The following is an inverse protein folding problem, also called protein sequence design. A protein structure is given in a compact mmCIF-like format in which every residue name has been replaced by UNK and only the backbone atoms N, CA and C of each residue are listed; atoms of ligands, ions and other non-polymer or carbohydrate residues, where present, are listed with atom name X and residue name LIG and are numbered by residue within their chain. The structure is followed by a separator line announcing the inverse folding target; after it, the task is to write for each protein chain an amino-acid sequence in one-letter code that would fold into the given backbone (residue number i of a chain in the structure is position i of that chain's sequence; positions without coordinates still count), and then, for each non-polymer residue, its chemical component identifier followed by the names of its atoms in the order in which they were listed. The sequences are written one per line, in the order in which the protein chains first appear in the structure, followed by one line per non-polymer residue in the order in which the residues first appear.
data_IF_132583334087
#
_entry.id   IF_132583334087
#
_cell.length_a   1.000
_cell.length_b   1.000
_cell.length_c   1.000
_cell.angle_alpha   90.00
_cell.angle_beta   90.00
_cell.angle_gamma   90.00
#
_symmetry.space_group_name_H-M   'P 1'
#
loop_
_entity.id
_entity.type
_entity.pdbx_description
1 polymer ?
#
# COMPACT_ATOMS: atom_id res chain seq x y z
N UNK A 1 -23.13 4.16 20.81
CA UNK A 1 -23.64 3.59 21.93
C UNK A 1 -25.15 2.72 21.99
N UNK A 2 -25.78 3.00 22.96
CA UNK A 2 -26.96 2.13 23.61
C UNK A 2 -27.48 0.97 22.71
N UNK A 3 -27.89 0.93 21.79
CA UNK A 3 -28.52 0.01 20.73
C UNK A 3 -27.42 -0.97 19.91
N UNK A 4 -25.85 -0.71 20.13
CA UNK A 4 -25.04 -1.39 19.31
C UNK A 4 -24.12 -2.05 20.27
N UNK A 5 -23.48 -1.41 21.76
CA UNK A 5 -23.26 -1.47 22.40
C UNK A 5 -23.44 -2.48 23.86
N UNK A 6 -24.60 -2.68 23.59
CA UNK A 6 -25.42 -3.69 24.54
C UNK A 6 -24.96 -4.60 25.36
N UNK A 7 -24.25 -5.33 24.67
CA UNK A 7 -23.79 -6.87 24.54
C UNK A 7 -22.20 -6.66 24.31
N UNK A 8 -21.87 -5.76 24.75
CA UNK A 8 -20.32 -5.29 24.61
C UNK A 8 -19.52 -4.60 25.20
N UNK A 9 -20.40 -3.76 26.33
CA UNK A 9 -19.58 -2.44 27.20
C UNK A 9 -20.57 -2.73 28.02
N UNK A 10 -20.26 -2.90 29.18
CA UNK A 10 -20.78 -3.04 30.57
C UNK A 10 -21.16 -1.99 31.31
N UNK A 11 -20.97 -0.80 30.70
CA UNK A 11 -21.73 0.44 31.05
C UNK A 11 -21.41 1.55 30.00
N UNK A 12 -21.97 2.69 29.78
CA UNK A 12 -21.95 3.77 29.02
C UNK A 12 -21.87 4.99 29.66
N UNK A 13 -21.28 5.71 29.46
CA UNK A 13 -20.57 7.09 30.05
C UNK A 13 -20.92 7.88 28.43
N UNK A 14 -21.65 9.09 29.27
CA UNK A 14 -22.47 9.64 27.47
C UNK A 14 -22.72 11.03 28.17
N UNK A 15 -22.90 12.11 27.27
CA UNK A 15 -23.49 13.53 27.11
C UNK A 15 -24.02 13.88 26.55
N UNK A 16 -24.76 15.09 25.93
CA UNK A 16 -25.97 15.57 24.75
C UNK A 16 -25.15 16.14 24.18
N UNK A 17 -23.46 16.78 24.45
CA UNK A 17 -22.99 17.64 23.47
C UNK A 17 -22.95 17.20 22.13
N UNK A 18 -23.74 17.04 20.72
CA UNK A 18 -23.40 16.08 19.79
C UNK A 18 -22.16 16.29 18.92
N UNK A 19 -21.07 15.40 18.43
CA UNK A 19 -20.28 15.29 17.71
C UNK A 19 -20.45 15.26 16.59
N UNK A 20 -20.65 16.23 15.85
CA UNK A 20 -20.17 17.41 14.65
C UNK A 20 -18.89 17.15 13.94
N UNK A 21 -18.19 16.23 14.36
CA UNK A 21 -18.11 15.54 13.23
C UNK A 21 -17.51 13.65 14.62
N UNK A 22 -18.20 12.63 13.41
CA UNK A 22 -17.83 11.70 13.59
C UNK A 22 -16.36 11.92 13.56
N UNK A 23 -15.17 11.87 14.25
CA UNK A 23 -13.60 11.50 13.71
C UNK A 23 -13.52 10.30 14.89
N UNK A 24 -12.54 9.45 14.42
CA UNK A 24 -11.48 8.54 14.89
C UNK A 24 -10.56 9.12 15.41
N UNK A 25 -9.74 8.48 16.17
CA UNK A 25 -8.54 8.77 16.61
C UNK A 25 -7.38 9.11 15.82
N UNK A 26 -6.66 10.08 16.00
CA UNK A 26 -4.95 9.96 15.22
C UNK A 26 -4.34 9.08 15.73
N UNK A 27 -3.98 8.15 14.29
CA UNK A 27 -2.86 7.05 14.69
C UNK A 27 -1.88 7.43 13.86
N UNK A 28 -0.67 7.53 14.80
CA UNK A 28 0.95 7.41 13.86
C UNK A 28 1.76 6.47 14.53
N UNK A 29 3.10 6.56 13.66
CA UNK A 29 4.07 5.64 14.36
C UNK A 29 5.38 6.31 14.16
N UNK A 30 6.05 6.38 14.81
CA UNK A 30 7.24 7.18 15.30
C UNK A 30 8.49 6.12 14.39
N UNK A 31 9.46 6.41 13.56
CA UNK A 31 10.36 5.80 12.19
C UNK A 31 11.22 7.21 12.56
N UNK A 32 12.71 6.18 12.96
CA UNK A 32 13.87 7.17 13.01
C UNK A 32 13.99 8.40 13.62
N UNK A 33 13.04 8.54 14.56
CA UNK A 33 12.38 9.69 15.27
C UNK A 33 11.75 10.84 14.79
N UNK A 34 10.83 10.43 13.31
CA UNK A 34 9.85 11.11 12.25
C UNK A 34 8.49 10.38 12.72
N UNK A 35 7.79 11.06 12.36
CA UNK A 35 6.26 10.39 12.36
C UNK A 35 6.04 10.11 11.13
N UNK A 36 5.36 8.95 11.04
CA UNK A 36 4.88 8.34 9.65
C UNK A 36 3.38 8.52 10.20
N UNK A 37 1.98 9.04 9.73
CA UNK A 37 0.66 9.07 10.09
C UNK A 37 0.27 8.22 9.21
N UNK A 38 -0.48 7.21 10.14
CA UNK A 38 -1.12 6.37 9.86
C UNK A 38 -2.99 6.51 9.30
N UNK A 39 -3.20 7.19 9.74
CA UNK A 39 -4.63 7.87 10.22
C UNK A 39 -4.91 9.49 10.35
N UNK A 40 -4.71 10.23 9.73
CA UNK A 40 -5.08 11.83 9.93
C UNK A 40 -6.33 11.79 10.26
N UNK A 41 -6.59 12.27 11.70
CA UNK A 41 -7.88 12.46 12.12
C UNK A 41 -8.01 13.97 13.23
N UNK A 42 -8.81 14.60 13.69
CA UNK A 42 -9.06 15.44 14.76
C UNK A 42 -8.80 16.55 14.51
N UNK A 43 -8.69 17.80 15.34
CA UNK A 43 -7.62 18.98 14.57
C UNK A 43 -6.65 19.01 13.91
N UNK A 44 -5.96 18.24 13.57
CA UNK A 44 -4.59 17.90 13.04
C UNK A 44 -4.96 18.25 11.35
N UNK A 45 -6.02 17.59 10.98
CA UNK A 45 -6.71 16.98 9.78
C UNK A 45 -7.05 18.52 9.16
N UNK A 46 -7.03 19.72 10.27
CA UNK A 46 -7.74 20.99 10.01
C UNK A 46 -6.23 21.79 8.98
N UNK A 47 -5.08 21.29 9.17
CA UNK A 47 -4.28 22.58 9.07
C UNK A 47 -3.87 22.01 7.18
N UNK A 48 -4.26 22.71 6.62
CA UNK A 48 -4.17 22.15 4.86
C UNK A 48 -3.20 22.39 3.95
N UNK A 49 -2.68 21.48 3.31
CA UNK A 49 -1.63 21.89 2.12
C UNK A 49 -1.93 22.96 1.36
N UNK A 50 -0.17 23.61 0.46
CA UNK A 50 -0.67 24.68 0.09
C UNK A 50 -1.43 24.25 -1.22
N UNK A 51 -1.71 25.49 -2.43
CA UNK A 51 -2.16 24.70 -3.82
C UNK A 51 -1.52 26.68 -4.08
N UNK A 52 -1.30 26.11 -5.82
CA UNK A 52 -0.91 27.60 -6.96
C UNK A 52 -2.39 28.13 -6.86
N UNK A 53 -2.38 29.67 -7.31
CA UNK A 53 -3.52 30.64 -6.70
C UNK A 53 -4.58 30.42 -7.72
N UNK A 54 -4.20 29.79 -8.73
CA UNK A 54 -5.53 29.58 -9.36
C UNK A 54 -5.96 28.17 -9.70
N UNK A 55 -5.74 27.37 -8.73
CA UNK A 55 -5.84 25.76 -8.34
C UNK A 55 -7.86 25.61 -8.70
N UNK A 56 -7.84 25.06 -9.63
CA UNK A 56 -9.39 24.25 -10.27
C UNK A 56 -10.17 23.81 -8.59
N UNK A 57 -11.38 23.54 -8.48
CA UNK A 57 -12.01 23.55 -7.43
C UNK A 57 -12.37 22.30 -7.80
N UNK A 58 -11.87 20.92 -6.47
CA UNK A 58 -11.80 19.81 -6.49
C UNK A 58 -12.17 18.70 -5.81
N UNK A 59 -13.23 18.22 -5.38
CA UNK A 59 -13.66 17.19 -4.38
C UNK A 59 -12.81 15.91 -4.92
N UNK A 60 -11.90 15.38 -3.83
CA UNK A 60 -11.72 14.10 -4.36
C UNK A 60 -12.38 12.84 -3.48
N UNK A 61 -12.51 11.91 -3.80
CA UNK A 61 -13.82 10.88 -2.85
C UNK A 61 -12.29 9.70 -2.54
N UNK A 62 -11.19 9.70 -2.86
CA UNK A 62 -10.20 8.56 -1.72
C UNK A 62 -10.59 7.54 -2.78
N UNK A 63 -10.27 5.90 -2.16
CA UNK A 63 -10.67 4.81 -2.24
C UNK A 63 -11.65 4.28 -1.65
N UNK A 64 -12.20 3.13 -1.97
CA UNK A 64 -13.17 1.88 -0.99
C UNK A 64 -13.04 1.74 0.36
N UNK A 65 -11.46 2.14 1.02
CA UNK A 65 -10.66 1.71 2.04
C UNK A 65 -10.29 2.62 2.62
N UNK A 66 -9.95 2.32 3.82
CA UNK A 66 -9.18 3.83 4.62
C UNK A 66 -10.05 5.25 4.67
N UNK A 67 -11.00 5.18 3.89
CA UNK A 67 -11.26 5.91 3.35
C UNK A 67 -11.67 7.88 3.81
N UNK A 68 -10.84 8.25 3.14
CA UNK A 68 -11.01 10.00 3.11
C UNK A 68 -11.48 10.95 2.66
N UNK A 69 -11.89 11.83 2.14
CA UNK A 69 -12.82 13.00 1.21
C UNK A 69 -11.56 13.84 1.48
N UNK A 70 -11.17 14.09 0.30
CA UNK A 70 -10.42 15.39 0.70
C UNK A 70 -10.47 16.86 -0.71
N UNK A 71 -10.74 17.88 -0.77
CA UNK A 71 -11.04 19.48 -1.24
C UNK A 71 -10.07 20.13 -1.75
N UNK A 72 -9.87 20.55 -2.67
CA UNK A 72 -9.06 21.94 -3.18
C UNK A 72 -9.88 23.11 -3.23
N UNK A 73 -9.81 24.04 -2.57
CA UNK A 73 -10.25 25.65 -1.98
C UNK A 73 -9.69 26.35 -1.91
N UNK A 74 -9.57 27.61 -3.28
CA UNK A 74 -8.65 28.37 -3.16
C UNK A 74 -7.40 28.27 -3.26
N UNK A 75 -6.51 28.85 -2.12
CA UNK A 75 -5.03 28.53 -2.34
C UNK A 75 -4.25 27.14 -1.09
N UNK A 76 -5.50 26.27 -1.02
CA UNK A 76 -5.14 25.21 -0.06
C UNK A 76 -5.78 23.89 -0.34
N UNK A 77 -5.46 22.80 -0.33
CA UNK A 77 -6.22 21.43 0.16
C UNK A 77 -6.50 20.67 1.92
N UNK A 78 -7.49 20.66 1.82
CA UNK A 78 -7.97 20.05 3.15
C UNK A 78 -8.43 18.24 2.96
N UNK A 79 -7.72 17.97 4.00
CA UNK A 79 -8.13 16.29 3.78
C UNK A 79 -9.19 16.08 5.15
N UNK A 80 -10.06 15.72 4.99
CA UNK A 80 -11.44 15.58 5.76
C UNK A 80 -11.11 14.63 6.83
N UNK A 81 -12.18 14.11 7.94
CA UNK A 81 -11.83 13.25 9.14
C UNK A 81 -12.07 11.38 8.02
N UNK A 82 -11.37 10.77 8.66
CA UNK A 82 -11.41 9.49 8.37
C UNK A 82 -12.51 8.28 8.57
N UNK A 83 -12.92 7.82 7.99
CA UNK A 83 -14.54 7.39 7.86
C UNK A 83 -14.12 5.48 7.32
N UNK A 84 -13.30 4.70 7.18
CA UNK A 84 -12.76 3.27 7.27
C UNK A 84 -12.82 2.91 6.28
N UNK A 85 -13.51 1.58 6.03
CA UNK A 85 -13.87 0.74 4.80
C UNK A 85 -15.28 0.83 4.34
N UNK A 86 -15.36 1.20 3.18
CA UNK A 86 -16.77 1.43 2.69
C UNK A 86 -17.42 0.09 1.63
N UNK A 87 -17.44 -0.98 2.64
CA UNK A 87 -17.80 -2.60 2.96
C UNK A 87 -19.62 -2.11 3.55
N UNK A 88 -19.90 -1.47 3.75
CA UNK A 88 -21.60 -1.24 4.28
C UNK A 88 -21.70 0.18 3.63
N UNK A 89 -23.44 0.07 3.46
CA UNK A 89 -24.13 1.27 2.40
C UNK A 89 -24.13 2.08 3.90
N UNK A 90 -24.35 1.88 5.61
CA UNK A 90 -23.97 2.91 6.33
C UNK A 90 -23.02 3.60 6.31
N UNK A 91 -21.25 2.99 5.95
CA UNK A 91 -20.37 3.42 6.07
C UNK A 91 -20.18 4.71 4.55
N UNK A 92 -20.85 4.03 3.33
CA UNK A 92 -21.06 4.96 2.47
C UNK A 92 -21.64 6.27 3.04
N UNK A 93 -23.49 5.97 3.12
CA UNK A 93 -23.68 7.37 3.79
C UNK A 93 -23.17 8.08 4.08
N UNK A 94 -22.30 7.45 5.37
CA UNK A 94 -21.24 8.37 6.51
C UNK A 94 -20.30 9.28 5.73
N UNK A 95 -19.74 8.05 4.61
CA UNK A 95 -18.91 9.20 3.72
C UNK A 95 -19.30 10.21 3.34
N UNK A 96 -20.32 9.74 2.42
CA UNK A 96 -21.12 11.07 1.54
C UNK A 96 -21.63 12.11 2.19
N UNK A 97 -21.99 12.08 3.24
CA UNK A 97 -22.21 13.20 4.41
C UNK A 97 -21.04 13.75 4.90
N UNK A 98 -19.87 12.97 5.02
CA UNK A 98 -18.69 13.94 5.46
C UNK A 98 -18.43 14.63 4.44
N UNK A 99 -18.18 14.09 2.96
CA UNK A 99 -17.79 14.54 1.83
C UNK A 99 -18.30 15.65 1.00
N UNK A 100 -19.62 15.57 1.78
CA UNK A 100 -20.39 16.74 1.55
C UNK A 100 -20.26 18.42 2.33
N UNK A 101 -20.14 17.84 3.96
CA UNK A 101 -19.23 18.74 4.60
C UNK A 101 -18.39 19.52 4.59
N UNK A 102 -17.44 18.74 3.77
CA UNK A 102 -16.28 19.32 3.32
C UNK A 102 -16.29 20.50 1.87
N UNK A 103 -17.36 19.94 1.27
CA UNK A 103 -17.93 20.82 0.35
C UNK A 103 -18.06 22.41 1.27
N UNK A 104 -19.43 21.97 1.83
CA UNK A 104 -20.17 22.83 2.83
C UNK A 104 -19.18 24.26 3.27
N UNK A 105 -18.01 23.63 3.71
CA UNK A 105 -16.99 24.19 4.94
C UNK A 105 -16.54 25.34 3.67
N UNK A 106 -16.19 25.31 2.77
CA UNK A 106 -15.25 25.91 1.54
C UNK A 106 -16.07 26.82 0.42
N UNK A 107 -17.16 27.01 0.49
CA UNK A 107 -18.34 27.20 -0.57
C UNK A 107 -18.76 26.26 -1.48
N UNK A 108 -18.86 24.75 -1.91
CA UNK A 108 -20.02 24.32 -2.11
C UNK A 108 -19.77 23.72 -3.83
N UNK A 109 -19.15 24.62 -4.36
CA UNK A 109 -19.15 24.51 -5.59
C UNK A 109 -17.84 23.72 -6.36
N UNK A 110 -17.73 22.27 -6.54
CA UNK A 110 -16.98 22.20 -6.96
C UNK A 110 -16.55 21.78 -8.70
N UNK A 111 -15.61 22.61 -9.64
CA UNK A 111 -15.72 21.97 -10.90
C UNK A 111 -15.60 20.54 -11.32
N UNK A 112 -14.82 19.66 -10.06
CA UNK A 112 -14.53 18.47 -10.77
C UNK A 112 -15.07 17.29 -9.37
N UNK A 113 -15.20 16.51 -9.27
CA UNK A 113 -15.39 15.29 -8.45
C UNK A 113 -14.04 13.97 -8.95
N UNK A 114 -13.08 13.83 -8.26
CA UNK A 114 -12.00 12.65 -8.44
C UNK A 114 -12.16 11.87 -7.77
N UNK A 115 -12.62 10.83 -8.06
CA UNK A 115 -12.35 9.01 -7.56
C UNK A 115 -11.43 7.68 -8.27
N UNK A 116 -11.03 7.21 -7.47
CA UNK A 116 -10.88 6.15 -7.71
C UNK A 116 -11.66 5.45 -8.49
N UNK A 117 -11.00 4.37 -9.87
CA UNK A 117 -12.31 3.15 -10.77
C UNK A 117 -12.70 2.79 -9.85
N UNK A 118 -11.65 1.81 -9.12
CA UNK A 118 -11.74 0.46 -8.80
C UNK A 118 -13.09 0.80 -7.45
N UNK A 119 -13.01 1.97 -7.07
CA UNK A 119 -14.30 2.32 -5.84
C UNK A 119 -15.60 2.85 -6.46
N UNK A 120 -15.83 2.92 -8.19
CA UNK A 120 -16.83 3.63 -8.57
C UNK A 120 -17.80 3.42 -7.86
N UNK A 121 -18.42 2.37 -7.57
CA UNK A 121 -19.32 1.43 -7.23
C UNK A 121 -20.20 2.09 -6.03
N UNK A 122 -19.17 2.39 -5.27
CA UNK A 122 -19.35 2.96 -3.54
C UNK A 122 -19.47 4.38 -3.80
N UNK A 123 -18.94 4.95 -4.82
CA UNK A 123 -19.15 6.35 -4.50
C UNK A 123 -19.92 6.77 -5.78
N UNK A 124 -20.82 6.09 -6.06
CA UNK A 124 -21.79 6.31 -6.47
C UNK A 124 -23.27 7.55 -6.23
N UNK A 125 -23.37 7.02 -5.29
CA UNK A 125 -24.31 7.86 -4.31
C UNK A 125 -23.93 9.26 -4.14
N UNK A 126 -22.47 9.94 -3.83
CA UNK A 126 -21.66 10.74 -4.16
C UNK A 126 -21.79 11.43 -5.70
N UNK A 127 -21.03 10.53 -6.38
CA UNK A 127 -20.60 11.13 -8.06
C UNK A 127 -22.47 11.38 -8.37
N UNK A 128 -23.55 11.29 -8.10
CA UNK A 128 -24.75 11.02 -8.36
C UNK A 128 -25.20 12.48 -8.04
N UNK A 129 -25.14 12.98 -6.52
CA UNK A 129 -25.45 14.23 -5.32
C UNK A 129 -24.58 15.29 -5.66
N UNK A 130 -23.22 15.28 -6.58
CA UNK A 130 -22.58 16.56 -6.68
C UNK A 130 -22.49 17.07 -7.84
N UNK A 131 -22.96 18.09 -8.39
CA UNK A 131 -22.97 19.16 -9.54
C UNK A 131 -21.72 19.26 -10.15
N UNK A 132 -20.75 18.23 -10.42
CA UNK A 132 -19.15 18.12 -10.92
C UNK A 132 -18.85 17.15 -12.12
N UNK A 133 -18.03 17.74 -12.64
CA UNK A 133 -17.41 17.03 -13.52
C UNK A 133 -16.72 15.68 -13.12
N UNK A 134 -17.13 14.39 -13.09
CA UNK A 134 -16.14 13.32 -12.85
C UNK A 134 -14.95 12.60 -13.46
N UNK A 135 -13.84 12.57 -12.54
CA UNK A 135 -12.58 12.41 -13.19
C UNK A 135 -11.96 11.14 -12.94
N UNK A 136 -11.46 10.31 -13.67
CA UNK A 136 -11.04 9.01 -13.01
C UNK A 136 -9.32 9.65 -13.02
N UNK A 137 -9.08 8.54 -11.20
CA UNK A 137 -7.72 8.72 -10.90
C UNK A 137 -6.94 7.78 -10.48
N UNK A 138 -6.22 7.15 -11.18
CA UNK A 138 -5.57 5.88 -10.93
C UNK A 138 -4.94 5.65 -9.61
N UNK A 139 -5.35 4.72 -8.93
CA UNK A 139 -4.65 4.16 -7.38
C UNK A 139 -3.56 4.34 -7.10
N UNK A 140 -2.41 3.83 -8.05
CA UNK A 140 -1.17 3.94 -7.72
C UNK A 140 -0.78 5.08 -8.31
N UNK A 141 -0.81 5.71 -9.08
CA UNK A 141 -0.50 7.17 -9.27
C UNK A 141 -1.15 7.94 -8.16
N UNK A 142 -1.97 8.00 -7.60
CA UNK A 142 -2.64 9.03 -6.38
C UNK A 142 -1.96 8.73 -5.37
N UNK A 143 -1.28 7.40 -5.09
CA UNK A 143 -0.31 7.36 -4.20
C UNK A 143 0.90 7.84 -4.12
N UNK A 144 1.58 8.00 -5.66
CA UNK A 144 2.78 8.63 -5.80
C UNK A 144 2.33 10.34 -5.73
N UNK A 145 1.27 10.93 -5.86
CA UNK A 145 0.70 12.56 -5.90
C UNK A 145 0.38 12.45 -4.79
N UNK A 146 0.05 12.01 -3.99
CA UNK A 146 -0.08 12.65 -2.42
C UNK A 146 1.02 13.07 -1.81
N UNK A 147 1.85 12.31 -2.22
CA UNK A 147 3.45 12.13 -1.83
C UNK A 147 4.18 13.26 -2.52
N UNK A 148 3.76 13.84 -3.53
CA UNK A 148 4.08 15.05 -4.20
C UNK A 148 3.72 16.31 -3.75
N UNK A 149 2.17 16.40 -3.43
CA UNK A 149 1.13 17.20 -2.79
C UNK A 149 1.70 17.41 -1.64
N UNK A 150 1.86 16.52 -0.45
CA UNK A 150 3.03 16.99 0.91
C UNK A 150 4.71 18.20 0.06
N UNK A 151 5.40 17.73 -0.54
CA UNK A 151 6.08 18.40 -0.86
C UNK A 151 6.26 19.18 -1.64
N UNK A 152 5.17 19.45 -2.45
CA UNK A 152 5.23 20.75 -3.36
C UNK A 152 5.74 20.37 -4.72
N UNK A 153 5.78 19.39 -4.95
CA UNK A 153 6.37 18.86 -6.26
C UNK A 153 5.42 18.64 -7.57
N UNK A 154 5.64 19.30 -8.69
CA UNK A 154 5.16 19.23 -10.23
C UNK A 154 5.69 18.57 -10.76
N UNK A 155 7.37 18.26 -10.98
CA UNK A 155 8.09 18.43 -11.97
C UNK A 155 8.24 16.68 -12.03
N UNK A 156 9.29 16.10 -13.35
CA UNK A 156 8.97 15.02 -13.30
C UNK A 156 9.74 13.93 -12.57
N UNK A 157 9.01 12.35 -11.95
CA UNK A 157 9.30 11.71 -10.68
C UNK A 157 9.71 10.49 -11.05
N UNK A 158 10.31 9.35 -10.37
CA UNK A 158 10.19 8.39 -10.67
C UNK A 158 8.91 8.09 -9.24
N UNK A 159 8.23 7.06 -9.62
CA UNK A 159 6.88 6.94 -8.52
C UNK A 159 6.92 5.07 -8.37
N UNK A 160 7.07 5.35 -7.36
CA UNK A 160 7.08 3.85 -6.43
C UNK A 160 5.86 3.67 -5.55
N UNK A 161 4.80 3.11 -5.87
CA UNK A 161 3.69 2.83 -4.87
C UNK A 161 3.71 1.46 -4.91
N UNK A 162 3.33 0.75 -3.21
CA UNK A 162 3.71 0.00 -2.80
C UNK A 162 2.46 -0.55 -1.45
N UNK A 163 1.62 -0.84 -2.31
CA UNK A 163 0.18 -1.21 -1.17
C UNK A 163 0.77 -2.30 -0.24
N UNK A 164 0.22 -2.13 0.97
CA UNK A 164 -0.42 -2.65 2.18
C UNK A 164 -1.15 -4.17 1.51
N UNK A 165 -0.50 -5.01 2.58
CA UNK A 165 -1.37 -6.30 2.35
C UNK A 165 -3.22 -5.99 2.60
N UNK A 166 -4.28 -6.21 1.53
CA UNK A 166 -5.32 -6.41 1.66
C UNK A 166 -6.14 -7.72 2.18
N UNK A 167 -7.04 -7.63 3.28
CA UNK A 167 -7.43 -8.94 3.28
C UNK A 167 -8.50 -9.54 2.38
N UNK A 168 -8.99 -8.91 1.07
CA UNK A 168 -9.20 -9.49 0.08
C UNK A 168 -8.60 -8.89 -1.08
N UNK A 169 -8.74 -10.14 -1.69
CA UNK A 169 -7.75 -9.40 -3.20
C UNK A 169 -8.47 -9.13 -4.05
N UNK A 170 -8.22 -7.89 -4.54
CA UNK A 170 -8.56 -7.25 -5.30
C UNK A 170 -7.09 -6.54 -6.83
N UNK A 171 -7.15 -7.83 -7.89
CA UNK A 171 -6.28 -7.41 -9.24
C UNK A 171 -5.66 -6.04 -9.26
N UNK A 172 -6.74 -5.18 -9.82
CA UNK A 172 -6.43 -3.76 -10.04
C UNK A 172 -5.75 -2.57 -8.81
N UNK A 173 -5.66 -2.82 -7.23
CA UNK A 173 -5.05 -2.48 -6.11
C UNK A 173 -4.15 -3.38 -5.30
N UNK A 174 -4.16 -4.53 -6.05
CA UNK A 174 -2.93 -5.31 -5.66
C UNK A 174 -1.72 -5.34 -6.48
N UNK A 175 -0.80 -4.17 -6.17
CA UNK A 175 0.14 -4.09 -6.99
C UNK A 175 1.47 -3.23 -6.34
N UNK A 176 2.50 -3.77 -6.28
CA UNK A 176 3.72 -2.67 -6.22
C UNK A 176 4.25 -2.39 -7.57
N UNK A 177 4.14 -1.07 -7.51
CA UNK A 177 4.61 -0.66 -9.25
C UNK A 177 5.60 0.36 -9.03
N UNK A 178 6.24 0.53 -10.38
CA UNK A 178 7.38 1.35 -10.65
C UNK A 178 6.58 2.26 -11.79
N UNK A 179 6.32 3.88 -11.95
CA UNK A 179 6.27 4.70 -12.33
C UNK A 179 6.74 6.00 -12.77
N UNK A 180 6.48 6.49 -13.75
CA UNK A 180 7.48 7.68 -14.42
C UNK A 180 6.33 8.87 -14.95
N UNK A 181 6.92 9.67 -14.41
CA UNK A 181 5.80 11.28 -15.19
C UNK A 181 5.60 12.47 -13.96
N UNK A 182 4.67 13.17 -13.90
CA UNK A 182 4.48 14.51 -13.16
C UNK A 182 2.88 14.12 -12.04
N UNK A 183 2.61 14.94 -11.70
CA UNK A 183 1.54 15.38 -10.94
C UNK A 183 0.09 15.13 -12.11
N UNK A 184 0.60 15.24 -13.07
CA UNK A 184 -0.98 15.67 -13.86
C UNK A 184 -0.92 13.62 -14.29
N UNK A 185 -0.03 13.17 -15.02
CA UNK A 185 -0.01 11.84 -15.29
C UNK A 185 1.17 11.08 -14.99
N UNK A 186 1.05 9.47 -14.90
CA UNK A 186 2.18 8.79 -14.70
C UNK A 186 2.07 7.67 -16.08
N UNK A 187 3.18 7.28 -16.73
CA UNK A 187 3.33 5.94 -17.57
C UNK A 187 3.49 4.62 -16.25
N UNK A 188 3.21 3.95 -16.29
CA UNK A 188 4.13 2.67 -15.67
C UNK A 188 5.33 2.05 -16.65
N UNK A 189 6.17 1.81 -15.82
CA UNK A 189 7.39 1.56 -16.40
C UNK A 189 7.17 -0.26 -16.00
N UNK A 190 7.46 -0.80 -14.29
CA UNK A 190 6.98 -2.01 -13.98
C UNK A 190 6.07 -2.22 -13.16
N UNK A 191 6.32 -3.42 -12.64
CA UNK A 191 5.09 -3.69 -11.71
C UNK A 191 5.86 -5.18 -11.10
N UNK A 192 6.43 -5.03 -9.97
CA UNK A 192 6.50 -6.53 -9.07
C UNK A 192 6.15 -7.98 -9.72
N UNK A 193 7.02 -8.98 -9.91
CA UNK A 193 7.06 -10.20 -10.41
C UNK A 193 5.51 -10.77 -10.51
N UNK A 194 4.88 -11.82 -11.08
CA UNK A 194 3.29 -12.13 -11.22
C UNK A 194 3.29 -13.63 -11.07
N UNK A 195 2.58 -13.60 -10.01
CA UNK A 195 2.50 -15.20 -9.37
C UNK A 195 0.52 -15.30 -9.18
N UNK A 196 0.20 -16.41 -8.96
CA UNK A 196 -0.67 -16.92 -8.76
C UNK A 196 -1.41 -17.48 -7.33
N UNK A 197 -2.33 -16.87 -6.56
CA UNK A 197 -2.57 -17.52 -5.71
C UNK A 197 -3.71 -18.23 -5.47
N UNK A 198 -3.97 -19.80 -5.16
CA UNK A 198 -4.70 -20.33 -5.47
C UNK A 198 -5.84 -20.69 -4.20
N UNK A 199 -7.25 -20.08 -4.43
CA UNK A 199 -8.34 -20.61 -3.85
C UNK A 199 -8.36 -19.26 -2.64
N UNK A 200 -8.09 -17.62 -3.90
CA UNK A 200 -8.27 -16.89 -3.88
C UNK A 200 -9.45 -16.14 -2.97
N UNK A 201 -10.44 -17.02 -3.01
CA UNK A 201 -11.56 -16.49 -1.98
C UNK A 201 -11.88 -16.76 -0.13
N UNK A 202 -10.48 -17.32 -0.15
CA UNK A 202 -9.83 -17.72 1.51
C UNK A 202 -9.73 -16.44 2.02
N UNK A 203 -10.28 -16.06 2.88
CA UNK A 203 -10.06 -14.58 4.23
C UNK A 203 -8.16 -14.74 4.05
N UNK A 204 -8.45 -13.02 4.38
CA UNK A 204 -6.83 -12.47 4.10
C UNK A 204 -6.24 -13.13 5.77
N UNK A 205 -6.27 -14.41 6.31
CA UNK A 205 -5.39 -14.69 7.21
C UNK A 205 -4.76 -15.92 7.19
N UNK A 206 -5.11 -16.98 5.98
CA UNK A 206 -4.14 -17.99 5.44
C UNK A 206 -3.22 -17.59 3.83
N UNK A 207 -1.79 -16.95 4.65
CA UNK A 207 -1.41 -16.30 3.49
C UNK A 207 -0.07 -17.88 3.09
N UNK A 208 0.00 -18.96 3.17
CA UNK A 208 0.48 -20.23 3.12
C UNK A 208 -0.14 -20.65 1.48
N UNK A 209 -1.07 -19.77 0.63
CA UNK A 209 -1.74 -20.07 -0.10
C UNK A 209 -0.58 -19.02 -1.25
N UNK A 210 -0.39 -18.28 -0.70
CA UNK A 210 0.11 -17.02 -1.40
C UNK A 210 1.54 -17.34 -1.42
N UNK A 211 2.60 -17.84 -0.38
CA UNK A 211 3.85 -18.61 -0.55
C UNK A 211 3.79 -19.71 -1.57
N UNK A 212 2.71 -20.81 -1.17
CA UNK A 212 3.02 -21.54 -2.09
C UNK A 212 2.70 -21.09 -4.11
N UNK A 213 2.00 -20.55 -4.04
CA UNK A 213 2.00 -19.77 -5.64
C UNK A 213 3.03 -18.95 -5.82
N UNK A 214 3.74 -18.33 -4.88
CA UNK A 214 4.93 -17.88 -5.17
C UNK A 214 5.87 -18.31 -5.49
N UNK A 215 5.99 -19.78 -4.78
CA UNK A 215 7.19 -20.68 -5.27
C UNK A 215 6.96 -21.10 -6.37
N UNK A 216 5.41 -21.77 -6.43
CA UNK A 216 5.39 -23.06 -7.95
C UNK A 216 5.70 -21.77 -8.79
N UNK A 217 4.81 -20.79 -8.45
CA UNK A 217 5.23 -20.07 -10.27
C UNK A 217 6.64 -19.03 -10.20
N UNK A 218 7.35 -19.86 -9.48
CA UNK A 218 9.24 -18.70 -9.39
C UNK A 218 10.15 -19.66 -9.50
N UNK A 219 9.90 -21.07 -8.53
CA UNK A 219 10.71 -21.88 -8.33
C UNK A 219 10.46 -23.22 -8.82
N UNK A 220 9.04 -23.38 -9.67
CA UNK A 220 8.47 -24.97 -10.10
C UNK A 220 7.67 -25.64 -9.35
N UNK A 221 7.03 -26.52 -9.50
CA UNK A 221 6.28 -27.39 -9.05
C UNK A 221 6.84 -28.43 -7.51
N UNK A 222 8.11 -28.99 -8.05
CA UNK A 222 9.39 -29.92 -7.56
C UNK A 222 9.11 -28.65 -5.69
N UNK A 223 9.56 -27.75 -6.18
CA UNK A 223 10.35 -26.56 -4.98
C UNK A 223 9.32 -26.26 -4.19
N UNK A 224 7.66 -26.49 -5.02
CA UNK A 224 6.47 -25.73 -3.99
C UNK A 224 5.97 -27.26 -2.88
N UNK A 225 6.52 -28.45 -3.90
CA UNK A 225 5.98 -29.97 -2.69
C UNK A 225 7.01 -29.97 -1.69
N UNK A 226 7.93 -29.74 -2.22
CA UNK A 226 8.96 -29.72 -0.81
C UNK A 226 8.97 -29.05 -0.29
N UNK A 227 8.18 -27.59 -0.11
CA UNK A 227 8.09 -26.46 0.84
C UNK A 227 6.51 -26.73 1.38
N UNK A 228 5.84 -27.31 0.95
CA UNK A 228 4.41 -27.68 1.35
C UNK A 228 4.39 -29.22 2.81
N UNK A 229 5.50 -30.14 2.33
CA UNK A 229 5.83 -31.06 2.81
C UNK A 229 6.54 -30.66 4.23
N UNK A 230 7.47 -29.70 4.20
CA UNK A 230 8.04 -28.60 5.27
C UNK A 230 7.12 -27.95 6.02
N UNK A 231 5.95 -27.75 6.06
CA UNK A 231 4.80 -26.65 6.60
C UNK A 231 3.78 -27.87 6.97
N UNK A 232 3.83 -29.01 6.53
CA UNK A 232 3.28 -30.27 7.16
C UNK A 232 1.16 -30.00 6.81
N UNK A 233 1.16 -29.12 5.87
CA UNK A 233 -0.29 -29.32 5.42
C UNK A 233 -0.99 -30.63 5.20
N UNK A 234 -2.52 -30.90 5.16
CA UNK A 234 -3.03 -31.77 4.91
C UNK A 234 -3.12 -32.23 3.43
N UNK A 235 -2.99 -34.20 2.94
CA UNK A 235 -2.31 -34.36 1.73
C UNK A 235 -3.72 -33.78 0.99
N UNK A 236 -5.04 -34.27 0.92
CA UNK A 236 -6.06 -33.49 0.52
C UNK A 236 -6.23 -31.86 0.32
N UNK A 237 -5.68 -31.08 1.16
CA UNK A 237 -5.54 -30.12 1.13
C UNK A 237 -4.56 -29.40 -0.11
N UNK A 238 -3.17 -30.28 -0.02
CA UNK A 238 -2.00 -30.11 -0.66
C UNK A 238 -2.51 -30.83 -2.07
N UNK A 239 -3.38 -31.81 -2.68
CA UNK A 239 -3.51 -32.23 -3.54
C UNK A 239 -4.81 -31.65 -4.01
N UNK A 240 -5.43 -30.92 -3.73
CA UNK A 240 -6.42 -29.35 -4.21
C UNK A 240 -6.14 -28.38 -4.59
N UNK A 241 -5.03 -27.78 -3.85
CA UNK A 241 -4.51 -26.19 -4.22
C UNK A 241 -3.07 -26.38 -5.00
N UNK A 242 -2.83 -28.09 -5.18
CA UNK A 242 -1.83 -28.37 -6.43
C UNK A 242 -3.00 -28.71 -8.07
N UNK A 243 -3.80 -28.67 -7.63
CA UNK A 243 -4.60 -29.33 -8.69
C UNK A 243 -4.95 -27.56 -9.09
N UNK A 244 -5.26 -27.19 -8.24
CA UNK A 244 -6.10 -25.44 -8.92
C UNK A 244 -5.01 -24.69 -9.60
N UNK A 245 -3.75 -24.81 -9.16
CA UNK A 245 -2.67 -24.24 -9.64
C UNK A 245 -2.03 -24.86 -10.89
N UNK A 246 -1.80 -26.02 -11.39
CA UNK A 246 -1.95 -26.77 -12.49
C UNK A 246 -3.12 -26.62 -13.69
N UNK A 247 -4.46 -26.39 -13.66
CA UNK A 247 -5.33 -26.27 -14.25
C UNK A 247 -5.65 -24.78 -14.22
N UNK A 248 -5.19 -24.17 -13.59
CA UNK A 248 -5.22 -22.42 -13.21
C UNK A 248 -6.81 -21.94 -12.53
N UNK A 249 -7.32 -22.82 -12.05
CA UNK A 249 -8.81 -23.03 -11.50
C UNK A 249 -8.83 -22.18 -10.25
N UNK A 250 -9.90 -21.14 -10.04
CA UNK A 250 -9.84 -20.62 -8.82
C UNK A 250 -8.51 -19.58 -8.41
N UNK A 251 -7.91 -19.15 -9.05
CA UNK A 251 -6.23 -18.85 -9.11
C UNK A 251 -6.22 -17.62 -9.52
N UNK A 252 -5.61 -16.88 -8.65
CA UNK A 252 -5.95 -15.02 -8.64
C UNK A 252 -4.57 -14.52 -9.08
N UNK A 253 -4.24 -14.30 -10.19
CA UNK A 253 -3.02 -13.63 -10.49
C UNK A 253 -2.46 -12.27 -9.51
N UNK A 254 -1.37 -12.01 -8.89
CA UNK A 254 -1.27 -10.75 -8.47
C UNK A 254 0.13 -10.01 -8.50
N UNK A 255 0.70 -8.51 -7.84
CA UNK A 255 1.45 -8.38 -8.53
C UNK A 255 1.59 -7.60 -6.88
N UNK A 256 1.30 -7.64 -5.74
CA UNK A 256 1.13 -7.08 -4.61
C UNK A 256 2.65 -7.47 -3.60
N UNK A 257 2.96 -5.42 -2.98
CA UNK A 257 4.20 -5.55 -2.26
C UNK A 257 3.58 -6.32 -1.15
N UNK A 258 2.68 -5.66 -0.07
CA UNK A 258 2.08 -6.28 0.75
C UNK A 258 1.99 -7.65 0.93
N UNK A 259 1.29 -8.60 -0.45
CA UNK A 259 1.28 -9.82 -0.25
C UNK A 259 2.47 -10.67 -0.83
N UNK A 260 3.81 -9.94 -1.20
CA UNK A 260 4.78 -10.77 -1.44
C UNK A 260 5.47 -10.93 -0.13
N UNK A 261 5.15 -9.99 0.27
CA UNK A 261 5.58 -9.75 2.47
C UNK A 261 5.28 -10.50 3.10
N UNK A 262 3.66 -11.13 3.03
CA UNK A 262 2.83 -12.11 3.35
C UNK A 262 3.45 -13.39 3.16
N UNK A 263 3.65 -13.75 1.79
CA UNK A 263 3.97 -14.97 1.44
C UNK A 263 5.23 -15.03 1.74
N UNK A 264 6.68 -14.32 1.67
CA UNK A 264 7.90 -14.20 2.43
C UNK A 264 7.85 -14.63 4.21
N UNK A 265 6.71 -14.35 4.69
CA UNK A 265 7.23 -14.67 6.41
C UNK A 265 6.60 -16.10 5.98
N UNK A 266 5.58 -16.75 5.79
CA UNK A 266 5.23 -17.69 5.22
C UNK A 266 6.39 -18.79 5.05
N UNK A 267 7.12 -18.49 4.34
CA UNK A 267 8.18 -19.28 3.69
C UNK A 267 9.23 -19.48 4.90
N UNK A 268 9.39 -18.34 5.77
CA UNK A 268 10.27 -17.88 6.56
C UNK A 268 10.22 -19.11 8.03
N UNK A 269 8.73 -18.88 8.04
CA UNK A 269 8.12 -19.92 9.04
C UNK A 269 8.07 -21.38 8.71
N UNK A 270 8.11 -21.84 7.51
CA UNK A 270 8.11 -23.26 7.06
C UNK A 270 9.92 -23.58 7.25
N UNK A 271 10.76 -22.24 6.49
CA UNK A 271 12.32 -23.14 6.85
C UNK A 271 13.21 -22.44 7.81
N UNK A 272 12.14 -22.11 8.79
CA UNK A 272 13.03 -22.19 9.71
C UNK A 272 12.23 -22.67 11.27
N UNK A 273 10.86 -23.11 11.07
CA UNK A 273 9.98 -23.59 12.14
C UNK A 273 9.53 -22.85 13.32
N UNK A 274 9.67 -21.77 12.71
CA UNK A 274 9.23 -20.25 13.75
C UNK A 274 7.40 -19.81 13.33
N UNK A 275 6.63 -19.62 14.02
CA UNK A 275 5.27 -18.70 13.40
C UNK A 275 5.57 -17.49 13.06
N UNK A 276 4.61 -17.39 11.84
CA UNK A 276 4.81 -16.16 10.86
C UNK A 276 4.31 -15.41 11.86
N UNK A 277 3.94 -15.13 12.58
CA UNK A 277 3.75 -13.69 14.01
C UNK A 277 4.78 -13.34 14.23
N UNK A 278 5.45 -14.36 14.41
CA UNK A 278 6.28 -13.99 15.39
C UNK A 278 8.01 -13.62 14.70
N UNK A 279 7.61 -14.39 12.99
CA UNK A 279 8.94 -13.79 12.05
C UNK A 279 8.46 -12.33 11.62
N UNK A 280 7.46 -11.72 11.66
CA UNK A 280 6.76 -10.42 11.63
C UNK A 280 7.47 -9.83 12.85
N UNK A 281 7.17 -9.76 13.73
CA UNK A 281 7.96 -9.12 15.16
C UNK A 281 9.68 -9.33 15.01
N UNK A 282 9.87 -10.69 14.81
CA UNK A 282 11.67 -10.49 14.71
C UNK A 282 12.33 -9.66 13.50
N UNK A 283 11.31 -9.78 12.55
CA UNK A 283 12.12 -9.39 11.41
C UNK A 283 12.28 -7.28 11.79
N UNK A 284 11.31 -6.85 12.48
CA UNK A 284 10.70 -5.42 12.94
C UNK A 284 12.71 -5.29 14.11
N UNK A 285 12.47 -6.47 14.79
CA UNK A 285 13.02 -6.21 15.82
C UNK A 285 14.75 -6.27 15.71
N UNK A 286 14.96 -6.98 14.46
CA UNK A 286 16.36 -7.22 13.95
C UNK A 286 16.79 -6.09 13.23
N UNK A 287 15.58 -5.12 12.83
CA UNK A 287 15.51 -4.16 11.89
C UNK A 287 16.89 -4.18 10.63
N UNK A 288 16.82 -3.72 9.51
CA UNK A 288 17.17 -3.91 8.31
C UNK A 288 18.79 -4.14 8.51
N UNK A 289 19.36 -4.94 7.32
CA UNK A 289 20.62 -5.82 6.81
C UNK A 289 21.51 -4.33 6.22
N UNK A 290 22.36 -3.41 7.13
CA UNK A 290 22.96 -2.24 6.39
C UNK A 290 24.07 -3.17 5.38
N UNK A 291 25.12 -3.89 5.75
CA UNK A 291 25.81 -4.94 5.14
C UNK A 291 25.56 -6.07 4.12
N UNK A 292 24.64 -5.59 3.42
CA UNK A 292 24.52 -7.26 2.50
C UNK A 292 25.39 -7.37 1.38
N UNK A 293 26.51 -8.39 1.29
CA UNK A 293 27.29 -8.70 0.03
C UNK A 293 26.54 -8.48 -1.03
N UNK A 294 27.48 -7.92 -2.32
CA UNK A 294 26.37 -7.66 -3.57
C UNK A 294 26.22 -9.12 -4.16
N UNK A 295 27.13 -10.31 -3.89
CA UNK A 295 26.90 -11.45 -4.50
C UNK A 295 26.18 -12.12 -3.72
N UNK A 296 25.48 -12.03 -3.02
CA UNK A 296 23.66 -11.89 -2.10
C UNK A 296 22.76 -12.14 -2.27
N UNK A 297 22.98 -10.97 -3.04
CA UNK A 297 21.80 -10.78 -4.15
C UNK A 297 21.59 -11.23 -5.01
N UNK A 298 20.58 -11.80 -5.89
CA UNK A 298 20.44 -11.67 -7.31
C UNK A 298 20.81 -10.47 -8.09
N UNK A 299 21.97 -11.05 -9.44
CA UNK A 299 22.84 -10.07 -10.28
C UNK A 299 22.01 -8.58 -10.71
N UNK A 300 21.89 -7.59 -10.95
CA UNK A 300 21.22 -6.44 -10.71
C UNK A 300 20.75 -6.51 -12.35
N UNK A 301 21.77 -7.43 -13.15
CA UNK A 301 21.30 -7.46 -14.78
C UNK A 301 20.07 -8.45 -15.23
N UNK A 302 19.77 -9.17 -14.36
CA UNK A 302 19.01 -10.39 -14.52
C UNK A 302 17.50 -10.51 -14.46
N UNK A 303 16.60 -9.55 -15.00
CA UNK A 303 15.12 -10.21 -15.31
C UNK A 303 14.52 -10.05 -13.84
N UNK A 304 13.64 -8.96 -13.60
CA UNK A 304 12.70 -9.16 -12.39
C UNK A 304 11.90 -10.23 -12.04
N UNK A 305 11.45 -11.43 -12.50
CA UNK A 305 10.85 -12.59 -11.78
C UNK A 305 12.66 -13.43 -11.19
N UNK A 306 13.44 -13.20 -11.59
CA UNK A 306 14.73 -13.81 -10.82
C UNK A 306 14.93 -13.19 -9.19
N UNK A 307 14.78 -12.07 -8.96
CA UNK A 307 14.90 -11.32 -8.14
C UNK A 307 13.87 -12.07 -6.65
N UNK A 308 12.69 -12.31 -6.88
CA UNK A 308 11.67 -13.10 -5.63
C UNK A 308 12.12 -14.35 -6.04
N UNK A 309 12.85 -15.31 -7.06
CA UNK A 309 12.83 -16.32 -6.57
C UNK A 309 14.03 -16.90 -5.90
N UNK A 310 14.98 -16.06 -6.32
CA UNK A 310 16.46 -16.17 -5.34
C UNK A 310 15.88 -15.64 -4.29
N UNK A 311 15.27 -15.07 -3.56
CA UNK A 311 15.15 -14.53 -1.99
C UNK A 311 14.57 -15.98 -1.79
N UNK A 312 13.85 -16.19 -2.07
CA UNK A 312 13.10 -17.78 -1.87
C UNK A 312 13.96 -18.95 -1.77
N UNK A 313 14.60 -18.85 -2.54
CA UNK A 313 16.16 -20.02 -2.35
C UNK A 313 16.91 -19.81 -1.44
N UNK A 314 17.43 -18.60 -0.88
CA UNK A 314 18.22 -18.20 0.01
C UNK A 314 17.72 -18.19 1.38
N UNK A 315 16.21 -17.97 1.36
CA UNK A 315 15.68 -18.49 2.48
C UNK A 315 15.62 -19.83 3.32
N UNK A 316 15.36 -20.65 2.09
CA UNK A 316 15.14 -22.13 2.07
C UNK A 316 16.91 -22.57 2.37
N UNK A 317 18.17 -22.20 1.95
CA UNK A 317 18.75 -22.55 2.07
C UNK A 317 19.21 -21.66 3.88
N UNK A 318 19.00 -20.69 4.19
CA UNK A 318 19.10 -20.44 5.43
C UNK A 318 18.29 -21.17 6.74
N UNK A 319 17.31 -21.62 6.29
CA UNK A 319 16.96 -23.27 7.02
C UNK A 319 17.20 -24.31 7.12
N UNK A 320 17.74 -25.01 5.86
CA UNK A 320 18.60 -25.99 5.71
C UNK A 320 19.98 -25.78 6.81
N UNK A 321 20.62 -24.21 7.04
CA UNK A 321 21.53 -23.86 7.20
C UNK A 321 21.33 -23.75 8.97
N UNK A 322 19.78 -23.72 9.02
CA UNK A 322 19.84 -23.11 10.78
C UNK A 322 20.11 -22.02 10.95
N UNK A 323 20.04 -21.11 10.36
CA UNK A 323 19.97 -19.97 10.51
C UNK A 323 18.62 -19.35 11.59
N UNK A 324 19.14 -17.91 12.39
CA UNK A 324 17.40 -17.85 13.02
C UNK A 324 16.65 -17.14 12.13
N UNK A 325 15.63 -17.33 13.03
CA UNK A 325 14.56 -16.74 11.88
C UNK A 325 14.61 -15.24 11.62
N UNK A 326 15.08 -14.86 12.44
CA UNK A 326 15.58 -13.45 12.79
C UNK A 326 16.04 -12.92 11.98
N UNK A 327 17.77 -13.15 11.61
CA UNK A 327 18.46 -12.77 10.39
C UNK A 327 18.13 -13.19 9.10
N UNK A 328 17.40 -14.66 9.04
CA UNK A 328 16.80 -14.94 8.01
C UNK A 328 15.47 -13.71 7.32
N UNK A 329 14.75 -13.55 8.19
CA UNK A 329 13.76 -12.20 7.67
C UNK A 329 14.23 -11.32 7.83
N UNK A 330 15.68 -10.57 8.34
CA UNK A 330 15.81 -9.02 8.34
C UNK A 330 16.97 -9.36 7.06
N UNK A 331 17.33 -10.07 5.99
CA UNK A 331 18.23 -10.28 5.20
C UNK A 331 17.03 -10.41 4.04
N UNK A 332 16.05 -10.89 4.05
CA UNK A 332 15.02 -11.08 3.22
C UNK A 332 14.47 -9.83 2.63
N UNK A 333 13.87 -9.18 4.04
CA UNK A 333 13.05 -7.66 3.44
C UNK A 333 13.49 -6.95 3.39
N UNK A 334 15.17 -6.79 3.65
CA UNK A 334 16.00 -5.96 3.42
C UNK A 334 16.49 -6.15 1.71
N UNK A 335 16.48 -7.59 1.47
CA UNK A 335 16.74 -7.56 0.25
C UNK A 335 16.01 -7.39 -0.79
N UNK A 336 14.46 -7.37 -0.72
CA UNK A 336 14.11 -7.28 -1.19
C UNK A 336 13.29 -5.87 -2.18
N UNK A 337 13.88 -4.49 -0.54
CA UNK A 337 13.61 -3.61 -0.50
C UNK A 337 14.73 -3.33 -1.42
N UNK A 338 15.91 -3.25 -1.24
CA UNK A 338 17.30 -2.78 -1.98
C UNK A 338 17.06 -3.45 -3.25
N UNK A 339 17.03 -4.51 -3.58
CA UNK A 339 16.37 -4.62 -5.02
C UNK A 339 15.23 -3.84 -5.62
N UNK A 340 14.21 -3.82 -5.32
CA UNK A 340 13.55 -2.71 -5.36
C UNK A 340 13.96 -1.21 -5.96
N UNK A 341 14.85 -1.03 -4.71
CA UNK A 341 15.66 0.46 -4.73
C UNK A 341 16.63 0.48 -5.86
N UNK A 342 17.64 -0.54 -6.13
CA UNK A 342 18.28 -0.51 -7.42
C UNK A 342 17.67 -0.46 -8.71
N UNK A 343 16.45 -1.35 -8.68
CA UNK A 343 15.67 -1.26 -9.98
C UNK A 343 15.01 0.30 -10.41
N UNK A 344 14.77 1.17 -8.95
CA UNK A 344 14.30 2.15 -9.34
C UNK A 344 15.42 2.95 -9.88
N UNK A 345 16.38 3.06 -9.49
CA UNK A 345 18.26 3.93 -9.60
C UNK A 345 18.08 3.69 -10.85
N UNK A 346 17.93 2.13 -11.52
CA UNK A 346 18.70 1.83 -12.70
C UNK A 346 17.29 2.72 -13.70
N UNK A 347 15.88 2.39 -13.43
CA UNK A 347 15.27 3.40 -14.16
C UNK A 347 15.24 4.89 -13.81
N UNK A 348 15.86 5.61 -13.09
CA UNK A 348 15.93 7.16 -13.01
C UNK A 348 17.15 7.59 -13.84
N UNK A 349 18.03 6.88 -13.96
CA UNK A 349 19.32 6.78 -14.75
C UNK A 349 18.76 6.51 -16.54
N UNK A 350 17.60 6.05 -16.69
CA UNK A 350 17.29 6.08 -18.18
C UNK A 350 16.29 6.71 -18.58
N UNK A 351 15.65 7.57 -17.64
CA UNK A 351 14.43 8.48 -17.82
C UNK A 351 14.90 9.87 -17.58
N UNK A 352 16.70 10.16 -17.02
CA UNK A 352 17.38 11.58 -16.81
C UNK A 352 16.77 11.88 -15.77
N UNK A 353 16.21 11.50 -15.00
CA UNK A 353 15.50 11.65 -13.29
C UNK A 353 16.25 11.39 -12.42
N UNK A 354 16.62 12.60 -11.05
CA UNK A 354 17.43 12.16 -10.15
C UNK A 354 16.18 12.02 -8.87
N UNK A 355 14.87 11.97 -9.01
CA UNK A 355 14.09 11.96 -7.70
C UNK A 355 13.10 11.04 -8.30
N UNK A 356 12.94 10.47 -6.80
CA UNK A 356 11.88 9.48 -6.64
C UNK A 356 11.34 9.88 -5.42
N UNK A 357 10.32 9.33 -5.64
CA UNK A 357 8.67 9.82 -4.85
C UNK A 357 8.20 8.13 -4.59
N UNK A 358 7.83 8.04 -3.11
CA UNK A 358 7.66 6.55 -2.53
C UNK A 358 6.32 7.02 -1.60
N UNK A 359 5.24 6.44 -2.76
CA UNK A 359 3.49 6.09 -1.49
C UNK A 359 3.53 4.37 -0.93
N UNK A 360 2.32 4.34 -0.78
CA UNK A 360 1.54 3.38 -0.63
C UNK A 360 1.73 2.77 0.86
N UNK A 361 1.02 2.40 1.24
CA UNK A 361 0.40 1.77 2.87
C UNK A 361 1.71 0.57 3.08
N UNK A 362 2.54 0.17 2.21
CA UNK A 362 3.66 -0.55 2.96
C UNK A 362 4.30 0.62 3.86
N UNK A 363 4.47 1.88 3.22
CA UNK A 363 5.43 2.80 3.64
C UNK A 363 4.98 3.01 5.26
N UNK A 364 3.94 2.39 5.94
CA UNK A 364 3.90 2.66 7.24
C UNK A 364 5.11 1.83 7.41
N UNK A 365 5.76 0.68 7.18
CA UNK A 365 6.84 -0.47 7.84
C UNK A 365 8.00 0.22 7.74
N UNK A 366 8.50 0.09 9.38
CA UNK A 366 10.06 1.23 9.03
C UNK A 366 11.17 0.75 8.48
N UNK A 367 11.02 -0.72 8.45
CA UNK A 367 12.34 -1.12 7.58
C UNK A 367 12.22 -0.88 6.26
N UNK A 368 10.94 -0.81 5.75
CA UNK A 368 10.83 -0.23 3.90
C UNK A 368 11.30 1.09 4.04
N UNK A 369 10.34 1.93 4.87
CA UNK A 369 11.16 3.34 4.51
C UNK A 369 12.56 3.64 4.93
N UNK A 370 13.29 2.62 5.63
CA UNK A 370 15.02 2.76 6.20
C UNK A 370 15.59 2.28 5.56
N UNK A 371 15.28 1.40 3.89
CA UNK A 371 16.08 0.18 3.39
C UNK A 371 15.71 1.14 2.10
N UNK A 372 14.89 1.87 1.41
CA UNK A 372 14.77 3.02 0.64
C UNK A 372 15.81 3.81 0.46
N UNK A 373 15.27 5.03 1.58
CA UNK A 373 16.41 5.87 2.50
C UNK A 373 17.85 5.32 2.03
N UNK A 374 17.82 5.09 2.70
CA UNK A 374 19.99 4.71 2.25
C UNK A 374 20.07 4.20 0.78
N UNK A 375 19.33 3.10 0.28
CA UNK A 375 19.94 2.60 -0.93
C UNK A 375 19.82 3.51 -1.87
N UNK A 376 18.60 4.50 -1.72
CA UNK A 376 18.19 5.25 -2.91
C UNK A 376 19.28 6.51 -2.47
N UNK A 377 19.72 7.31 -1.18
CA UNK A 377 20.96 7.88 -0.82
C UNK A 377 22.15 7.61 -1.25
N UNK A 378 22.65 6.27 -1.06
CA UNK A 378 23.59 5.13 -1.64
C UNK A 378 23.87 5.68 -3.59
N UNK A 379 22.67 5.35 -4.44
CA UNK A 379 22.65 5.31 -5.34
C UNK A 379 22.61 6.82 -6.06
N UNK A 380 22.49 7.67 -5.31
CA UNK A 380 22.68 9.44 -5.39
C UNK A 380 21.60 9.98 -5.95
N UNK A 381 20.29 9.59 -5.26
CA UNK A 381 18.61 9.51 -5.91
C UNK A 381 18.17 10.82 -4.12
N UNK A 382 17.14 11.61 -4.85
CA UNK A 382 16.45 12.40 -3.87
C UNK A 382 15.34 11.89 -3.73
N UNK A 383 14.94 10.75 -2.70
CA UNK A 383 13.94 10.31 -2.02
C UNK A 383 12.74 11.16 -1.31
N UNK A 384 11.01 11.31 -1.92
CA UNK A 384 10.40 12.32 -0.85
C UNK A 384 9.35 10.48 -0.45
N UNK A 385 8.86 10.73 0.43
CA UNK A 385 7.84 9.95 1.10
C UNK A 385 7.04 10.63 2.40
N UNK A 386 5.74 10.38 2.15
CA UNK A 386 4.80 11.20 3.12
C UNK A 386 5.65 11.46 4.96
N UNK A 387 5.13 12.19 5.27
CA UNK A 387 5.48 12.52 6.77
C UNK A 387 4.19 12.87 7.59
N UNK A 388 3.60 13.94 7.22
CA UNK A 388 2.42 14.71 7.15
C UNK A 388 1.30 14.14 6.87
N UNK A 389 1.24 13.68 5.94
CA UNK A 389 0.04 12.68 5.78
C UNK A 389 0.12 11.06 5.62
N UNK A 390 -1.08 10.69 5.20
CA UNK A 390 -1.40 9.07 5.62
C UNK A 390 -0.88 8.42 4.24
N UNK A 391 0.28 7.60 4.72
CA UNK A 391 1.04 6.98 3.51
C UNK A 391 0.36 6.04 3.21
N UNK A 392 -0.74 5.33 3.39
CA UNK A 392 -1.49 4.65 3.05
C UNK A 392 -2.66 4.74 2.24
N UNK A 393 -4.15 4.48 2.11
CA UNK A 393 -5.28 4.32 1.65
C UNK A 393 -6.17 5.81 1.68
N UNK A 394 -5.63 6.26 3.09
CA UNK A 394 -6.88 7.15 3.55
C UNK A 394 -5.50 8.71 3.26
N UNK A 395 -4.36 8.24 2.00
CA UNK A 395 -4.08 9.27 1.80
C UNK A 395 -4.23 9.76 0.39
N UNK A 396 -4.96 8.68 -0.29
CA UNK A 396 -5.33 8.78 -1.88
C UNK A 396 -5.96 9.62 -2.32
N UNK A 397 -7.26 10.39 -1.12
CA UNK A 397 -8.05 12.27 -1.68
C UNK A 397 -6.52 12.88 -1.79
N UNK A 398 -5.80 13.01 -1.28
CA UNK A 398 -4.62 14.16 -1.34
C UNK A 398 -4.07 14.45 -2.89
N UNK A 399 -3.87 12.54 -3.40
CA UNK A 399 -3.07 12.55 -4.60
C UNK A 399 -4.15 12.84 -5.96
N UNK A 400 -5.46 12.10 -5.76
CA UNK A 400 -6.54 12.85 -6.77
C UNK A 400 -6.72 14.01 -6.32
N UNK A 401 -6.70 14.85 -5.72
CA UNK A 401 -6.93 17.03 -5.69
C UNK A 401 -5.56 17.43 -7.09
N UNK A 402 -4.19 17.04 -5.95
CA UNK A 402 -3.45 17.08 -6.52
C UNK A 402 -3.07 16.60 -8.11
N UNK A 403 -3.38 15.99 -8.78
CA UNK A 403 -3.66 15.22 -9.98
C UNK A 403 -4.40 15.73 -11.00
N UNK A 404 -5.90 16.58 -10.51
CA UNK A 404 -6.30 17.02 -10.97
C UNK A 404 -6.03 18.66 -11.56
N UNK A 405 -5.76 19.14 -10.01
CA UNK A 405 -4.85 20.26 -10.25
C UNK A 405 -3.57 20.68 -11.08
N UNK A 406 -3.04 19.59 -11.05
CA UNK A 406 -1.65 19.43 -11.84
C UNK A 406 -2.49 19.33 -13.56
N UNK A 407 -3.54 18.61 -13.70
CA UNK A 407 -3.90 18.21 -15.16
C UNK A 407 -4.52 19.71 -15.45
N UNK A 408 -4.85 20.65 -14.97
CA UNK A 408 -5.70 21.88 -15.32
C UNK A 408 -6.75 21.90 -16.06
N UNK A 409 -7.82 20.29 -16.08
CA UNK A 409 -8.81 19.60 -17.06
C UNK A 409 -10.32 19.63 -16.37
#
# INVERSE_FOLDING_TARGET
ARRILRDVADSLVLHDLVLFPCTEDWVLRVVDKDPVVLRRSGADSDCPLPLPENAVQVLALGCGREATAAAAFGRCIRLGPFVGELDTDRAVEQFTRSAGRLLDLFGGEPEFVAYDPAARARFAPALESIAARPVAVDHHHAHVAAVMAEHGIFGPVIGLSLDAPMPRIHPEMSRGVILSGTAADTRQLESLPAFRIPGARSDGRDFWRTALGMIHDLLGERTAREWLELRGEPEDTTRSTFSMLEHGVDCTRIQSFGRTVCGLYEIIEAACQVPATRVCSLGRLAGPVRDIEAASLPSRSLQRDTLLGGIIVEILRRGRERRSARDTAAWAFTALVRGLAFRAADLARAEDIDTVVAGGGSLAEPWVRHVLSTTLEEEGLALYMSRKMPCGDAGIALGQVWSVVARGV
#
